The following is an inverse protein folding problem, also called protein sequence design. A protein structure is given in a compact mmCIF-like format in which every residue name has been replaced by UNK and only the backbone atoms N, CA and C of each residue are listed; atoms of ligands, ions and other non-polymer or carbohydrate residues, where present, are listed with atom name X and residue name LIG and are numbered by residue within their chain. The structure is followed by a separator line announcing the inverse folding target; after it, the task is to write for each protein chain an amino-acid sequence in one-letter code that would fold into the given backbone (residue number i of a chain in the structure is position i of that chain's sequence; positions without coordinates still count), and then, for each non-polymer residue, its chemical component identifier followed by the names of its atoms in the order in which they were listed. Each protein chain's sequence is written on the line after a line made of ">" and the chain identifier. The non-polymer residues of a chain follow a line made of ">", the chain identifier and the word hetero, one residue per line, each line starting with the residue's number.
data_IF_319431984507
#
_entry.id   IF_319431984507
#
_cell.length_a   1.000
_cell.length_b   1.000
_cell.length_c   1.000
_cell.angle_alpha   90.00
_cell.angle_beta   90.00
_cell.angle_gamma   90.00
#
_symmetry.space_group_name_H-M   'P 1'
#
loop_
_entity.id
_entity.type
_entity.pdbx_description
1 polymer ?
#
# COMPACT_ATOMS: atom_id res chain seq x y z
N UNK A 1 16.69 -8.03 12.03
CA UNK A 1 18.23 -7.53 11.48
C UNK A 1 18.08 -8.26 9.42
N UNK A 2 17.87 -9.50 9.82
CA UNK A 2 17.97 -10.06 8.56
C UNK A 2 16.72 -9.68 7.51
N UNK A 3 15.58 -9.41 8.04
CA UNK A 3 14.39 -9.07 7.20
C UNK A 3 14.42 -7.82 6.78
N UNK A 4 14.89 -6.51 7.17
CA UNK A 4 15.06 -5.35 6.65
C UNK A 4 15.53 -5.35 5.35
N UNK A 5 17.39 -5.84 5.03
CA UNK A 5 17.69 -5.96 3.80
C UNK A 5 17.18 -6.33 2.39
N UNK A 6 15.87 -7.43 3.15
CA UNK A 6 14.94 -7.88 1.89
C UNK A 6 14.18 -6.51 1.25
N UNK A 7 13.77 -5.97 2.02
CA UNK A 7 12.55 -4.30 1.69
C UNK A 7 13.44 -3.84 0.98
N UNK A 8 14.18 -3.40 1.20
CA UNK A 8 15.25 -2.43 0.98
C UNK A 8 15.85 -2.85 -0.71
N UNK A 9 16.38 -4.08 -0.59
CA UNK A 9 16.90 -5.12 -1.97
C UNK A 9 15.80 -4.81 -2.82
N UNK A 10 14.34 -5.19 -2.34
CA UNK A 10 13.32 -5.46 -3.48
C UNK A 10 13.24 -3.80 -4.00
N UNK A 11 13.01 -3.23 -3.01
CA UNK A 11 12.46 -1.69 -3.14
C UNK A 11 13.37 -1.16 -4.49
N UNK A 12 14.89 -1.08 -4.40
CA UNK A 12 16.38 -0.61 -5.35
C UNK A 12 15.71 -1.65 -6.59
N UNK A 13 15.48 -2.69 -6.75
CA UNK A 13 15.41 -3.44 -7.82
C UNK A 13 13.58 -2.86 -8.27
N UNK A 14 13.02 -2.37 -7.55
CA UNK A 14 11.74 -2.13 -8.40
C UNK A 14 11.87 -0.58 -8.89
N UNK A 15 12.90 -0.26 -8.07
CA UNK A 15 13.20 1.42 -8.51
C UNK A 15 13.63 1.37 -10.50
N UNK A 16 15.02 0.69 -10.20
CA UNK A 16 15.73 0.16 -11.31
C UNK A 16 14.75 -0.25 -12.39
N UNK A 17 13.71 -0.49 -12.34
CA UNK A 17 12.19 -1.23 -13.27
C UNK A 17 11.35 0.03 -13.20
N UNK A 18 12.10 1.47 -13.01
CA UNK A 18 10.96 2.43 -13.10
C UNK A 18 9.98 1.93 -12.89
N UNK A 19 9.51 1.36 -11.55
CA UNK A 19 8.17 1.50 -10.67
C UNK A 19 7.89 2.22 -9.50
N UNK A 20 7.08 2.82 -9.24
CA UNK A 20 6.77 3.14 -7.87
C UNK A 20 6.41 2.49 -7.00
N UNK A 21 6.80 2.85 -5.68
CA UNK A 21 6.49 1.99 -4.45
C UNK A 21 5.32 2.65 -3.89
N UNK A 22 4.61 1.78 -2.91
CA UNK A 22 3.16 2.25 -1.73
C UNK A 22 3.03 1.39 -1.08
N UNK A 23 2.35 1.70 -0.07
CA UNK A 23 1.85 1.36 0.88
C UNK A 23 0.36 1.67 1.15
N UNK A 24 -0.48 0.27 0.85
CA UNK A 24 -1.43 0.27 1.02
C UNK A 24 -1.91 -0.49 3.21
N UNK A 25 -2.18 0.90 3.29
CA UNK A 25 -2.42 0.64 5.25
C UNK A 25 -3.80 1.25 5.57
N UNK A 26 -3.97 0.42 6.71
CA UNK A 26 -4.94 0.41 8.15
C UNK A 26 -4.58 1.63 8.93
N UNK A 27 -5.38 2.23 8.56
CA UNK A 27 -5.23 3.87 9.04
C UNK A 27 -5.40 3.41 10.84
N UNK A 28 -5.99 2.23 11.39
CA UNK A 28 -6.83 2.36 12.74
C UNK A 28 -5.57 0.97 13.17
N UNK A 29 -4.24 0.82 12.26
CA UNK A 29 -3.47 -0.07 13.17
C UNK A 29 -2.80 0.40 14.21
N UNK A 30 -2.62 -0.35 15.34
CA UNK A 30 -1.69 0.22 16.04
C UNK A 30 -0.33 1.22 15.99
N UNK A 31 0.26 0.79 14.88
CA UNK A 31 1.12 1.84 14.40
C UNK A 31 0.95 2.99 13.77
N UNK A 32 -0.43 3.23 13.68
CA UNK A 32 -1.01 4.69 12.81
C UNK A 32 -0.17 5.40 11.38
N UNK A 33 0.43 4.27 10.31
CA UNK A 33 0.84 4.35 9.59
C UNK A 33 0.90 5.85 8.63
N UNK A 34 -0.60 6.45 8.85
CA UNK A 34 -0.69 7.45 8.04
C UNK A 34 -0.38 8.55 8.66
N UNK A 35 -0.18 9.12 10.38
CA UNK A 35 0.31 9.66 10.70
C UNK A 35 2.11 9.76 10.68
N UNK A 36 2.46 8.44 10.56
CA UNK A 36 4.02 8.33 10.62
C UNK A 36 4.26 9.02 9.42
N UNK A 37 3.76 8.89 8.02
CA UNK A 37 3.80 9.31 6.84
C UNK A 37 3.79 10.82 7.07
N UNK A 38 2.81 11.47 7.45
CA UNK A 38 3.16 12.86 7.18
C UNK A 38 4.09 13.70 8.09
N UNK A 39 4.54 12.89 9.93
CA UNK A 39 5.56 13.29 9.83
C UNK A 39 6.97 13.12 9.13
N UNK A 40 7.11 12.03 8.23
CA UNK A 40 8.32 11.88 7.47
C UNK A 40 7.94 12.14 6.18
N UNK A 41 7.43 13.80 5.85
CA UNK A 41 7.31 14.46 4.98
C UNK A 41 6.72 13.72 3.44
N UNK A 42 6.19 12.85 3.83
CA UNK A 42 4.69 11.84 2.98
C UNK A 42 4.01 12.94 2.42
N UNK A 43 4.63 13.25 1.02
CA UNK A 43 3.26 13.91 -0.18
C UNK A 43 2.49 12.76 -0.80
N UNK A 44 1.33 13.59 -1.09
CA UNK A 44 0.77 12.69 -1.74
C UNK A 44 -0.05 11.30 -1.83
N UNK A 45 -0.43 11.21 -0.27
CA UNK A 45 -0.82 9.78 0.23
C UNK A 45 -2.45 10.40 0.56
N UNK A 46 -3.39 9.60 0.60
CA UNK A 46 -4.63 9.59 0.70
C UNK A 46 -5.65 8.65 1.07
N UNK A 47 -6.85 8.82 1.56
CA UNK A 47 -7.44 7.57 1.29
C UNK A 47 -7.98 7.08 0.25
N UNK A 48 -8.32 5.48 -0.04
CA UNK A 48 -8.71 4.58 -0.86
C UNK A 48 -10.00 5.23 -1.49
N UNK A 49 -10.47 5.73 -0.87
CA UNK A 49 -12.11 5.81 -1.24
C UNK A 49 -12.22 7.02 -0.74
N UNK A 50 -13.40 7.44 -1.97
CA UNK A 50 -13.82 8.96 -1.81
C UNK A 50 -14.20 9.35 -0.43
N UNK A 51 -14.47 10.38 -0.44
CA UNK A 51 -16.05 11.03 0.72
C UNK A 51 -16.88 11.19 0.34
N UNK A 52 -17.43 10.30 -0.98
CA UNK A 52 -18.65 10.01 -1.20
C UNK A 52 -19.18 8.50 -0.89
N UNK A 53 -18.14 8.44 -0.58
CA UNK A 53 -18.12 6.43 -0.01
C UNK A 53 -17.66 6.50 1.35
N UNK A 54 -17.00 7.09 1.85
CA UNK A 54 -16.96 6.96 3.15
C UNK A 54 -16.88 8.00 4.17
N UNK A 55 -18.33 7.74 4.86
CA UNK A 55 -18.62 8.56 5.98
C UNK A 55 -17.19 9.81 6.84
N UNK A 56 -16.14 9.27 6.98
CA UNK A 56 -14.79 9.78 7.37
C UNK A 56 -13.72 9.28 6.88
N UNK A 57 -13.39 10.54 6.25
CA UNK A 57 -12.04 10.15 4.92
C UNK A 57 -10.63 9.04 5.81
N UNK A 58 -10.58 9.11 6.74
CA UNK A 58 -9.76 8.27 8.05
C UNK A 58 -10.80 6.70 8.35
N UNK A 59 -11.43 6.67 8.24
CA UNK A 59 -11.80 5.47 8.34
C UNK A 59 -11.54 4.45 7.34
N UNK A 60 -11.10 4.49 6.07
CA UNK A 60 -10.53 3.88 5.10
C UNK A 60 -9.33 3.71 5.32
N UNK A 61 -8.82 2.23 4.17
CA UNK A 61 -7.64 1.97 4.06
C UNK A 61 -6.83 3.45 2.83
N UNK A 62 -5.76 3.24 3.58
CA UNK A 62 -4.83 4.59 2.76
C UNK A 62 -3.92 4.53 1.84
N UNK A 63 -3.38 4.73 0.75
CA UNK A 63 -2.74 4.82 -0.27
C UNK A 63 -1.57 5.58 -0.44
N UNK A 64 -0.15 5.09 0.07
CA UNK A 64 1.01 6.00 0.90
C UNK A 64 1.76 5.91 -0.32
N UNK A 65 2.04 6.55 -0.68
CA UNK A 65 3.54 6.64 -1.52
C UNK A 65 4.73 6.88 -0.64
N UNK A 66 5.76 5.40 -1.25
CA UNK A 66 6.83 5.05 -0.12
C UNK A 66 8.33 6.31 -0.34
N UNK A 67 8.35 7.35 0.31
CA UNK A 67 9.90 7.74 0.52
C UNK A 67 10.61 7.11 1.17
N UNK A 68 12.22 7.77 1.27
CA UNK A 68 13.34 6.66 2.07
C UNK A 68 13.05 6.64 3.31
N UNK A 69 12.35 7.79 3.94
CA UNK A 69 12.55 7.36 5.36
C UNK A 69 11.20 6.78 6.10
N UNK A 70 10.11 6.96 4.66
CA UNK A 70 8.63 5.90 5.72
C UNK A 70 9.46 4.70 4.75
N UNK A 71 9.84 4.14 3.81
CA UNK A 71 10.53 3.07 3.57
C UNK A 71 11.38 2.23 5.03
N UNK A 72 11.96 3.55 5.55
CA UNK A 72 12.98 2.83 6.51
C UNK A 72 12.12 2.77 7.89
N UNK A 73 11.25 3.33 8.36
CA UNK A 73 9.97 3.16 9.08
C UNK A 73 9.20 1.84 9.12
N UNK A 74 9.08 1.70 7.93
CA UNK A 74 8.36 0.77 7.32
C UNK A 74 8.85 -1.02 7.60
N UNK A 75 10.29 -0.53 7.49
CA UNK A 75 10.75 -1.97 6.92
C UNK A 75 11.60 -2.58 9.04
N UNK A 76 10.68 -1.26 10.42
CA UNK A 76 11.61 -1.29 11.36
C UNK A 76 10.92 -2.93 11.67
N UNK A 77 10.48 -3.45 13.24
CA UNK A 77 9.82 -4.73 13.30
C UNK A 77 8.45 -4.28 13.68
N UNK A 78 7.60 -5.32 13.35
CA UNK A 78 6.26 -4.70 13.74
C UNK A 78 5.21 -4.00 12.71
N UNK A 79 6.24 -2.88 12.29
CA UNK A 79 5.45 -1.75 11.78
C UNK A 79 4.55 -2.22 9.92
N UNK A 80 5.42 -3.23 9.49
CA UNK A 80 5.08 -4.46 8.15
C UNK A 80 3.58 -4.96 8.00
N UNK A 81 3.44 -4.92 9.57
CA UNK A 81 1.96 -5.74 9.86
C UNK A 81 1.00 -4.65 9.39
N UNK A 82 1.29 -3.45 9.47
CA UNK A 82 0.08 -2.25 9.12
C UNK A 82 -0.52 -2.26 8.27
N UNK A 83 -0.27 -2.86 6.77
CA UNK A 83 -0.52 -3.32 5.43
C UNK A 83 0.62 -4.14 4.59
N UNK A 84 0.48 -3.83 3.26
CA UNK A 84 0.78 -4.48 1.97
C UNK A 84 1.72 -3.14 1.16
N UNK A 85 2.59 -3.80 0.84
CA UNK A 85 3.64 -2.95 0.38
C UNK A 85 3.54 -3.23 -1.27
N UNK A 86 3.44 -2.20 -2.38
CA UNK A 86 3.35 -2.55 -3.94
C UNK A 86 4.35 -1.21 -4.70
N UNK A 87 4.78 -2.44 -5.55
CA UNK A 87 5.50 -1.97 -6.50
C UNK A 87 4.75 -1.72 -7.98
N UNK A 88 4.67 -0.67 -8.68
CA UNK A 88 3.88 0.25 -10.16
C UNK A 88 3.94 0.83 -10.68
N UNK A 89 3.69 0.84 -11.87
CA UNK A 89 4.20 1.60 -12.81
C UNK A 89 2.51 2.25 -13.20
N UNK A 90 1.98 2.02 -12.41
CA UNK A 90 0.32 2.83 -13.06
C UNK A 90 -0.05 2.85 -11.45
N UNK A 91 -0.21 4.00 -11.01
CA UNK A 91 -0.45 4.51 -9.67
C UNK A 91 -1.83 4.33 -9.98
N UNK A 92 -2.59 5.28 -10.36
CA UNK A 92 -4.05 5.35 -10.94
C UNK A 92 -4.97 4.05 -10.42
N UNK A 93 -4.23 2.96 -11.89
CA UNK A 93 -5.01 1.83 -12.20
C UNK A 93 -5.13 0.93 -10.83
N UNK A 94 -3.97 1.15 -10.00
CA UNK A 94 -3.62 0.05 -8.39
C UNK A 94 -4.73 1.07 -7.59
N UNK A 95 -4.67 2.35 -7.83
CA UNK A 95 -5.81 2.79 -6.55
C UNK A 95 -6.93 2.42 -6.91
N UNK A 96 -7.79 2.31 -8.40
CA UNK A 96 -8.77 2.39 -8.42
C UNK A 96 -8.87 1.00 -8.27
N UNK A 97 -8.17 0.00 -8.64
CA UNK A 97 -8.45 -1.62 -8.33
C UNK A 97 -8.79 -2.09 -7.24
N UNK A 98 -8.18 -1.74 -5.91
CA UNK A 98 -8.13 -1.58 -4.49
C UNK A 98 -8.77 -0.79 -4.17
N UNK A 99 -9.41 0.34 -4.51
CA UNK A 99 -10.65 0.83 -3.62
C UNK A 99 -12.16 0.21 -4.10
N UNK A 100 -12.18 -0.19 -5.58
CA UNK A 100 -13.07 -0.90 -5.95
C UNK A 100 -13.55 -1.98 -5.18
N UNK A 101 -12.33 -2.83 -4.44
CA UNK A 101 -12.46 -3.73 -3.35
C UNK A 101 -12.69 -3.58 -2.50
N UNK A 102 -12.26 -2.40 -2.13
CA UNK A 102 -12.88 -2.09 -0.43
C UNK A 102 -14.27 -1.63 -0.66
N UNK A 103 -14.17 -1.11 -1.39
CA UNK A 103 -15.95 -0.86 -1.58
C UNK A 103 -16.64 -1.82 -1.71
N UNK A 104 -16.15 -2.99 -2.76
CA UNK A 104 -17.40 -4.07 -2.55
C UNK A 104 -17.41 -4.86 -0.69
N UNK A 105 -16.29 -4.60 -0.54
CA UNK A 105 -16.75 -5.45 1.13
C UNK A 105 -17.10 -4.34 2.08
N UNK A 106 -17.09 -3.15 1.55
CA UNK A 106 -17.95 -2.18 2.51
C UNK A 106 -19.27 -2.27 2.25
N UNK A 107 -20.03 -3.09 0.91
CA UNK A 107 -21.20 -3.39 0.45
C UNK A 107 -21.92 -4.58 1.34
N UNK A 108 -20.68 -5.04 1.87
CA UNK A 108 -21.33 -6.56 2.33
C UNK A 108 -21.21 -7.69 1.42
N UNK A 109 -20.08 -7.45 0.38
CA UNK A 109 -20.11 -8.73 -0.38
C UNK A 109 -18.78 -9.26 -0.26
N UNK A 110 -18.38 -10.58 -0.22
CA UNK A 110 -17.67 -11.53 -0.36
C UNK A 110 -16.65 -11.36 -1.47
N UNK A 111 -15.55 -10.83 -1.52
CA UNK A 111 -14.51 -11.10 -2.25
C UNK A 111 -13.72 -11.70 -2.18
N UNK A 112 -13.94 -12.48 -3.01
CA UNK A 112 -12.77 -14.06 -3.19
C UNK A 112 -11.65 -13.18 -4.15
N UNK A 113 -10.45 -12.95 -3.55
CA UNK A 113 -8.80 -12.23 -3.94
C UNK A 113 -8.13 -13.88 -3.98
N UNK A 114 -7.89 -14.10 -5.13
CA UNK A 114 -6.77 -15.16 -5.21
C UNK A 114 -4.71 -14.57 -4.90
N UNK A 115 -5.21 -14.72 -3.41
CA UNK A 115 -4.07 -14.01 -2.67
C UNK A 115 -2.44 -14.61 -3.91
N UNK A 116 -2.46 -15.58 -4.31
CA UNK A 116 -1.50 -16.57 -4.88
C UNK A 116 -2.27 -17.06 -6.40
N UNK A 117 -2.74 -16.04 -7.54
CA UNK A 117 -2.40 -16.93 -8.48
C UNK A 117 -1.34 -15.94 -9.82
N UNK A 118 -0.46 -16.62 -10.09
CA UNK A 118 0.84 -16.70 -10.93
C UNK A 118 0.41 -16.37 -12.51
N UNK A 119 -0.84 -16.64 -12.73
CA UNK A 119 -1.23 -16.21 -13.90
C UNK A 119 -1.49 -14.97 -14.05
N UNK A 120 -1.90 -14.38 -12.88
CA UNK A 120 -2.39 -12.86 -13.15
C UNK A 120 -1.26 -11.52 -12.72
N UNK A 121 0.07 -11.78 -12.67
CA UNK A 121 1.22 -11.58 -12.12
C UNK A 121 2.21 -11.70 -13.08
N UNK A 122 2.01 -12.84 -13.81
CA UNK A 122 3.14 -13.34 -14.71
C UNK A 122 3.01 -12.80 -16.23
N UNK A 123 2.18 -11.81 -16.79
CA UNK A 123 2.76 -10.80 -17.40
C UNK A 123 3.34 -9.71 -17.44
N UNK A 124 3.38 -9.32 -15.74
CA UNK A 124 3.57 -8.16 -15.31
C UNK A 124 5.16 -8.39 -14.59
N UNK A 125 5.71 -9.67 -14.83
CA UNK A 125 7.01 -9.80 -14.73
C UNK A 125 7.66 -9.94 -15.84
N UNK A 126 9.22 -9.46 -15.83
CA UNK A 126 10.21 -9.54 -16.68
C UNK A 126 10.34 -10.80 -17.26
#
# INVERSE_FOLDING_TARGET
>A
MQDNLYVYDWAQQQTQQNKSLFAIVDPHSEWAPHHQFAELKGEHGGPLLSSKQLTNADDGPWFLPMNAEFLQWWSEEQHAQSGIVIATQTPDKMREHFASLFQAILLGESVFFPFYRPDYLGPMLP
#
